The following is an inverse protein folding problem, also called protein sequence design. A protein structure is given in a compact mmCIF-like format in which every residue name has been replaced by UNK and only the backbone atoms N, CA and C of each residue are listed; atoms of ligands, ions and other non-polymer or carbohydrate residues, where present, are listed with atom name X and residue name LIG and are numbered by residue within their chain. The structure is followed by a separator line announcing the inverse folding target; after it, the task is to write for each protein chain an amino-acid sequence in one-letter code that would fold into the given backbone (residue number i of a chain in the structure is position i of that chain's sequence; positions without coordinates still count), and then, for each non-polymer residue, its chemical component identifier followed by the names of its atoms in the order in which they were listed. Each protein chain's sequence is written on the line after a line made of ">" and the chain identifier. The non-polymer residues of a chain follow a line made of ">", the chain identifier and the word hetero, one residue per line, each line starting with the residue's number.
data_IF_688970504421
#
_entry.id   IF_688970504421
#
_cell.length_a   1.000
_cell.length_b   1.000
_cell.length_c   1.000
_cell.angle_alpha   90.00
_cell.angle_beta   90.00
_cell.angle_gamma   90.00
#
_symmetry.space_group_name_H-M   'P 1'
#
loop_
_entity.id
_entity.type
_entity.pdbx_description
1 polymer ?
#
# COMPACT_ATOMS: atom_id res chain seq x y z
N UNK A 1 21.36 7.60 46.90
CA UNK A 1 20.68 6.06 46.30
C UNK A 1 19.44 5.34 46.22
N UNK A 2 18.41 6.39 47.65
CA UNK A 2 17.15 6.17 47.80
C UNK A 2 16.35 6.45 46.62
N UNK A 3 16.40 7.42 46.42
CA UNK A 3 15.71 7.80 45.48
C UNK A 3 15.57 7.34 43.84
N UNK A 4 16.70 6.96 43.13
CA UNK A 4 17.04 6.16 41.78
C UNK A 4 16.36 5.00 41.94
N UNK A 5 15.99 3.70 42.77
CA UNK A 5 15.25 2.58 42.78
C UNK A 5 13.79 3.06 42.93
N UNK A 6 13.21 4.16 43.46
CA UNK A 6 12.18 4.53 43.16
C UNK A 6 11.54 4.64 41.85
N UNK A 7 12.39 5.81 41.31
CA UNK A 7 12.23 6.38 39.77
C UNK A 7 12.17 4.63 38.69
N UNK A 8 12.88 3.76 39.23
CA UNK A 8 13.31 2.93 38.35
C UNK A 8 11.90 1.51 38.38
N UNK A 9 11.69 1.88 39.42
CA UNK A 9 9.72 1.33 39.68
C UNK A 9 8.57 2.03 39.25
N UNK A 10 8.95 3.19 38.53
CA UNK A 10 7.74 4.00 38.36
C UNK A 10 7.64 3.48 36.49
N UNK A 11 8.54 3.47 36.02
CA UNK A 11 8.82 3.13 34.84
C UNK A 11 8.43 1.83 34.43
N UNK A 12 8.64 0.57 34.75
CA UNK A 12 8.23 -0.87 34.93
C UNK A 12 6.56 -0.74 35.10
N UNK A 13 5.60 0.15 35.15
CA UNK A 13 4.37 0.06 35.25
C UNK A 13 3.57 0.38 34.31
N UNK A 14 4.41 1.31 33.29
CA UNK A 14 3.88 1.54 31.73
C UNK A 14 3.23 -0.22 31.10
N UNK A 15 2.19 -0.36 31.39
CA UNK A 15 1.67 -1.37 31.15
C UNK A 15 0.99 -0.38 29.45
N UNK A 16 1.97 -1.27 28.35
CA UNK A 16 1.57 -0.71 26.82
C UNK A 16 0.36 -0.98 27.32
N UNK A 17 -0.40 -0.21 26.95
CA UNK A 17 -2.17 -0.73 26.65
C UNK A 17 -1.91 -1.06 25.14
N UNK A 18 -1.92 -2.24 25.02
CA UNK A 18 -2.25 -3.12 23.33
C UNK A 18 -3.37 -2.84 23.35
N UNK A 19 -3.89 -2.03 22.79
CA UNK A 19 -5.48 -1.86 21.62
C UNK A 19 -5.61 -3.02 20.97
N UNK A 20 -6.39 -3.99 21.33
CA UNK A 20 -5.87 -5.49 20.71
C UNK A 20 -6.44 -4.53 19.25
N UNK A 21 -6.06 -5.99 18.21
CA UNK A 21 -6.51 -5.79 16.93
C UNK A 21 -7.50 -5.44 16.53
N UNK A 22 -7.79 -4.73 15.87
CA UNK A 22 -9.77 -4.25 15.38
C UNK A 22 -10.00 -5.93 15.03
N UNK A 23 -11.85 -6.14 15.52
CA UNK A 23 -11.83 -7.11 14.49
C UNK A 23 -12.47 -7.07 13.36
N UNK A 24 -12.08 -8.19 12.19
CA UNK A 24 -12.34 -8.22 10.99
C UNK A 24 -13.75 -7.55 10.81
N UNK A 25 -14.74 -8.22 11.55
CA UNK A 25 -16.40 -6.96 11.11
C UNK A 25 -16.08 -5.55 11.24
N UNK A 26 -15.38 -5.12 12.37
CA UNK A 26 -15.30 -3.39 12.01
C UNK A 26 -14.46 -3.13 10.76
N UNK A 27 -13.61 -3.70 10.30
CA UNK A 27 -12.76 -3.19 9.30
C UNK A 27 -14.10 -3.25 8.07
N UNK A 28 -14.43 -4.49 8.13
CA UNK A 28 -15.38 -4.66 7.14
C UNK A 28 -16.34 -3.39 6.72
N UNK A 29 -17.17 -3.17 8.19
CA UNK A 29 -17.96 -2.11 8.34
C UNK A 29 -17.67 -0.63 7.82
N UNK A 30 -16.32 -0.20 7.54
CA UNK A 30 -15.91 1.06 6.95
C UNK A 30 -15.21 0.87 5.34
N UNK A 31 -15.18 -0.97 5.02
CA UNK A 31 -15.18 -0.77 3.56
C UNK A 31 -15.90 -1.20 2.65
N UNK A 32 -17.65 -0.89 3.41
CA UNK A 32 -18.56 -1.09 2.67
C UNK A 32 -19.19 0.17 2.28
N UNK A 33 -20.21 0.02 2.22
CA UNK A 33 -20.85 1.44 1.38
C UNK A 33 -21.12 1.24 0.16
N UNK A 34 -22.10 1.85 -0.87
CA UNK A 34 -22.08 2.30 -1.85
C UNK A 34 -21.15 3.24 -2.34
N UNK A 35 -21.05 4.26 -1.43
CA UNK A 35 -20.51 5.47 -2.24
C UNK A 35 -19.20 5.74 -1.61
N UNK A 36 -18.43 4.79 -1.21
CA UNK A 36 -17.40 4.55 -0.43
C UNK A 36 -15.99 5.22 -0.44
N UNK A 37 -15.31 5.90 0.11
CA UNK A 37 -14.28 6.76 0.08
C UNK A 37 -13.27 6.46 1.30
N UNK A 38 -12.26 6.51 1.22
CA UNK A 38 -11.46 6.47 2.27
C UNK A 38 -11.20 7.18 3.73
N UNK A 39 -11.87 6.99 4.63
CA UNK A 39 -12.51 7.45 5.97
C UNK A 39 -11.01 7.48 6.71
N UNK A 40 -10.10 8.69 6.70
CA UNK A 40 -8.80 8.42 7.10
C UNK A 40 -9.05 8.26 8.42
N UNK A 41 -9.76 9.18 9.37
CA UNK A 41 -9.74 9.18 10.59
C UNK A 41 -10.22 7.77 11.85
N UNK A 42 -11.35 7.40 10.42
CA UNK A 42 -12.23 6.28 11.26
C UNK A 42 -10.96 5.11 10.72
N UNK A 43 -10.11 4.84 10.02
CA UNK A 43 -9.34 3.45 9.98
C UNK A 43 -8.34 3.92 10.87
N UNK A 44 -7.85 5.26 11.09
CA UNK A 44 -6.54 5.29 12.55
C UNK A 44 -6.84 4.91 13.54
N UNK A 45 -8.24 5.01 13.99
CA UNK A 45 -8.82 4.73 14.97
C UNK A 45 -9.25 3.78 15.55
N UNK A 46 -8.87 2.62 14.76
CA UNK A 46 -9.04 1.17 15.31
C UNK A 46 -7.73 0.47 15.57
N UNK A 47 -6.49 1.45 15.50
CA UNK A 47 -5.29 1.35 16.60
C UNK A 47 -4.50 0.15 15.90
N UNK A 48 -3.67 -0.56 16.71
CA UNK A 48 -2.58 -1.23 16.22
C UNK A 48 -2.92 -2.36 15.79
N UNK A 49 -2.40 -3.40 14.43
CA UNK A 49 -2.25 -4.59 13.99
C UNK A 49 -4.02 -4.31 12.97
N UNK A 50 -4.38 -2.94 12.82
CA UNK A 50 -5.28 -3.03 11.70
C UNK A 50 -4.70 -3.32 10.09
N UNK A 51 -3.15 -2.80 9.87
CA UNK A 51 -2.94 -3.12 8.85
C UNK A 51 -2.89 -4.87 8.49
N UNK A 52 -2.33 -5.27 9.44
CA UNK A 52 -2.23 -7.42 9.14
C UNK A 52 -4.13 -7.16 9.00
N UNK A 53 -4.94 -6.71 9.64
CA UNK A 53 -6.50 -7.13 8.92
C UNK A 53 -6.84 -7.04 7.86
N UNK A 54 -6.62 -5.79 7.15
CA UNK A 54 -6.51 -5.38 5.82
C UNK A 54 -5.76 -6.05 5.03
N UNK A 55 -4.40 -6.56 5.35
CA UNK A 55 -3.76 -7.54 4.08
C UNK A 55 -4.46 -9.04 4.30
N UNK A 56 -5.13 -9.13 5.10
CA UNK A 56 -5.80 -10.62 5.55
C UNK A 56 -7.14 -10.45 4.74
N UNK A 57 -7.98 -8.83 4.61
CA UNK A 57 -9.14 -8.94 3.81
C UNK A 57 -8.47 -8.91 2.17
N UNK A 58 -7.15 -7.72 1.89
CA UNK A 58 -7.36 -7.85 0.80
C UNK A 58 -6.28 -8.98 -0.01
N UNK A 59 -6.07 -9.56 0.62
CA UNK A 59 -5.64 -11.37 0.09
C UNK A 59 -6.69 -12.14 -0.24
N UNK A 60 -7.65 -12.27 0.61
CA UNK A 60 -9.10 -12.96 0.51
C UNK A 60 -9.68 -13.02 -0.60
N UNK A 61 -9.10 -14.13 -1.73
CA UNK A 61 -9.57 -14.38 -3.10
C UNK A 61 -11.62 -14.81 -3.09
N UNK A 62 -11.83 -15.19 -1.68
CA UNK A 62 -13.09 -15.50 -2.06
C UNK A 62 -14.32 -13.99 -1.62
N UNK A 63 -13.35 -13.34 -1.01
CA UNK A 63 -14.45 -11.55 -1.20
C UNK A 63 -14.52 -10.93 -2.65
N UNK A 64 -15.46 -10.55 -2.71
CA UNK A 64 -15.68 -9.53 -3.89
C UNK A 64 -14.53 -8.52 -4.07
N UNK A 65 -14.48 -8.52 -5.09
CA UNK A 65 -12.86 -7.37 -5.68
C UNK A 65 -13.51 -6.03 -5.00
N UNK A 66 -14.25 -5.23 -5.03
CA UNK A 66 -14.70 -4.28 -4.76
C UNK A 66 -14.14 -3.79 -3.33
N UNK A 67 -14.63 -4.80 -2.03
CA UNK A 67 -13.79 -4.57 -0.97
C UNK A 67 -12.53 -4.76 -0.70
N UNK A 68 -12.08 -5.84 -1.54
CA UNK A 68 -10.28 -6.26 -1.40
C UNK A 68 -9.38 -5.01 -2.00
N UNK A 69 -9.95 -4.42 -3.11
CA UNK A 69 -9.38 -2.95 -3.66
C UNK A 69 -9.71 -2.12 -2.69
N UNK A 70 -10.35 -1.79 -2.22
CA UNK A 70 -10.90 -0.87 -0.77
C UNK A 70 -9.84 -0.91 0.61
N UNK A 71 -9.68 -2.56 0.84
CA UNK A 71 -8.73 -2.82 1.96
C UNK A 71 -7.36 -2.34 1.35
N UNK A 72 -6.92 -2.36 -0.01
CA UNK A 72 -5.37 -1.79 -1.05
C UNK A 72 -5.22 -0.50 -0.20
N UNK A 73 -6.37 -0.06 -0.63
CA UNK A 73 -6.58 1.63 -0.80
C UNK A 73 -6.29 1.99 0.69
N UNK A 74 -6.86 1.39 1.49
CA UNK A 74 -6.81 1.68 3.33
C UNK A 74 -5.25 1.35 4.10
N UNK A 75 -4.88 0.23 3.40
CA UNK A 75 -3.35 0.03 3.59
C UNK A 75 -2.32 1.09 3.45
N UNK A 76 -2.72 2.57 2.43
CA UNK A 76 -1.66 3.26 2.56
C UNK A 76 -1.61 3.98 3.46
N UNK A 77 -2.65 3.99 4.57
CA UNK A 77 -2.87 4.49 5.70
C UNK A 77 -1.55 4.18 6.76
N UNK A 78 -1.31 2.78 6.44
CA UNK A 78 -0.81 2.41 7.51
C UNK A 78 0.93 1.97 6.70
N UNK A 79 1.44 2.78 6.96
CA UNK A 79 3.23 2.95 6.16
C UNK A 79 4.20 1.87 6.95
N UNK A 80 3.71 0.01 7.52
CA UNK A 80 4.21 -0.73 8.07
C UNK A 80 5.07 -1.07 7.48
N UNK A 81 6.07 -2.58 7.40
CA UNK A 81 6.65 -3.25 6.56
C UNK A 81 6.20 -4.22 6.28
N UNK A 82 5.12 -4.68 7.06
CA UNK A 82 3.99 -5.84 6.56
C UNK A 82 3.40 -4.96 5.63
N UNK A 83 2.59 -3.93 5.48
CA UNK A 83 2.01 -3.14 4.43
C UNK A 83 2.88 -3.26 3.10
N UNK A 84 3.98 -2.52 2.93
CA UNK A 84 5.19 -2.32 2.08
C UNK A 84 5.21 -3.32 1.29
N UNK A 85 5.66 -4.72 2.33
CA UNK A 85 5.99 -6.06 1.40
C UNK A 85 5.03 -6.74 0.98
N UNK A 86 3.46 -6.51 1.43
CA UNK A 86 2.43 -7.22 0.93
C UNK A 86 2.11 -6.29 -0.20
N UNK A 87 2.11 -5.22 -0.34
CA UNK A 87 1.45 -4.62 -1.49
C UNK A 87 2.72 -4.60 -2.50
N UNK A 88 3.85 -4.12 -2.20
CA UNK A 88 4.97 -4.98 -3.37
C UNK A 88 4.82 -6.79 -4.10
N UNK A 89 4.32 -7.27 -3.41
CA UNK A 89 4.05 -8.72 -3.80
C UNK A 89 2.52 -8.96 -4.39
N UNK A 90 2.08 -7.86 -4.13
CA UNK A 90 0.46 -7.78 -4.73
C UNK A 90 0.47 -6.97 -5.86
N UNK A 91 1.27 -5.90 -6.09
CA UNK A 91 1.72 -5.18 -7.45
C UNK A 91 2.36 -6.10 -8.79
N UNK A 92 3.00 -7.26 -8.65
CA UNK A 92 3.10 -8.01 -8.91
C UNK A 92 2.62 -9.40 -9.42
N UNK A 93 1.40 -9.43 -9.20
CA UNK A 93 -0.03 -10.30 -9.43
C UNK A 93 -0.26 -10.12 -10.83
N UNK A 94 -0.62 -11.47 -11.71
CA UNK A 94 -0.93 -11.27 -12.68
C UNK A 94 -2.40 -10.60 -13.41
N UNK A 95 -3.53 -10.25 -11.89
CA UNK A 95 -4.41 -9.87 -11.89
C UNK A 95 -4.91 -8.19 -12.08
N UNK A 96 -4.41 -7.22 -13.27
CA UNK A 96 -4.15 -6.16 -13.81
C UNK A 96 -4.90 -5.23 -12.88
N UNK A 97 -6.56 -5.21 -12.29
CA UNK A 97 -6.66 -4.09 -11.54
C UNK A 97 -6.20 -4.21 -9.96
N UNK A 98 -5.47 -5.36 -9.41
CA UNK A 98 -5.10 -5.56 -8.21
C UNK A 98 -4.02 -5.14 -8.29
N UNK A 99 -3.22 -5.24 -9.02
CA UNK A 99 -1.85 -5.20 -9.63
C UNK A 99 -1.84 -3.59 -9.27
N UNK A 100 -2.50 -2.80 -10.01
CA UNK A 100 -2.52 -1.68 -10.39
C UNK A 100 -3.01 -0.90 -8.57
N UNK A 101 -3.57 -1.46 -8.07
CA UNK A 101 -3.89 -0.98 -6.64
C UNK A 101 -3.32 -0.89 -5.88
N UNK A 102 -2.39 -2.38 -5.86
CA UNK A 102 -1.02 -2.42 -4.97
C UNK A 102 -0.09 -1.35 -5.42
N UNK A 103 -0.08 -1.20 -6.38
CA UNK A 103 1.41 0.31 -6.68
C UNK A 103 0.82 1.38 -6.57
N UNK A 104 -0.41 1.45 -6.95
CA UNK A 104 -0.77 2.80 -5.98
C UNK A 104 -0.60 3.25 -5.22
N UNK A 105 -1.60 2.23 -3.64
CA UNK A 105 -1.32 2.21 -2.83
C UNK A 105 0.01 2.63 -1.54
N UNK A 106 0.54 1.58 -2.50
CA UNK A 106 2.40 1.54 -1.96
C UNK A 106 2.97 3.39 -2.21
N UNK A 107 2.51 3.40 -3.48
CA UNK A 107 2.94 5.01 -3.99
C UNK A 107 2.79 5.93 -3.05
N UNK A 108 0.91 6.11 -2.35
CA UNK A 108 0.80 6.99 -1.65
C UNK A 108 1.01 7.21 -0.32
N UNK A 109 1.26 6.02 0.43
CA UNK A 109 1.74 5.76 1.64
C UNK A 109 2.90 5.52 1.95
N UNK A 110 3.63 5.56 1.27
CA UNK A 110 5.38 4.89 1.09
C UNK A 110 6.20 6.44 0.30
N UNK A 111 5.80 6.77 -0.95
CA UNK A 111 6.63 7.59 -1.62
C UNK A 111 7.38 8.70 -0.72
N UNK A 112 6.87 9.25 -0.08
CA UNK A 112 7.21 10.70 1.12
C UNK A 112 8.86 9.95 1.87
N UNK A 113 8.38 9.08 2.39
CA UNK A 113 8.80 8.35 3.26
C UNK A 113 9.96 7.23 2.59
N UNK A 114 10.05 6.55 1.65
CA UNK A 114 10.15 5.58 1.55
C UNK A 114 11.11 5.40 -0.60
N UNK A 115 10.88 6.93 -1.14
CA UNK A 115 11.10 7.32 -2.21
C UNK A 115 11.83 5.82 -3.45
N UNK A 116 12.91 5.68 -2.93
CA UNK A 116 13.89 4.85 -3.43
C UNK A 116 12.97 3.06 -3.56
N UNK A 117 12.35 2.89 -2.50
CA UNK A 117 11.19 1.50 -2.37
C UNK A 117 10.11 1.71 -4.00
N UNK A 118 9.51 2.69 -3.76
CA UNK A 118 8.58 2.41 -4.69
C UNK A 118 9.15 2.60 -6.14
N UNK A 119 9.92 3.70 -6.35
CA UNK A 119 11.18 3.47 -7.42
C UNK A 119 11.21 2.06 -7.85
N UNK A 120 11.91 1.30 -7.23
CA UNK A 120 12.28 0.25 -7.43
C UNK A 120 10.81 -0.84 -7.58
N UNK A 121 10.03 -0.80 -7.47
CA UNK A 121 8.57 -1.26 -7.65
C UNK A 121 8.44 -0.82 -8.65
N UNK A 122 8.56 0.28 -9.25
CA UNK A 122 8.14 1.23 -10.42
C UNK A 122 8.83 0.06 -11.55
N UNK A 123 10.37 0.56 -11.19
CA UNK A 123 11.16 0.01 -12.09
C UNK A 123 11.24 -1.61 -12.78
N UNK A 124 10.98 -2.31 -11.87
CA UNK A 124 10.26 -3.94 -11.95
C UNK A 124 8.99 -3.76 -13.22
N UNK A 125 7.74 -3.26 -12.93
CA UNK A 125 7.12 -3.04 -13.20
C UNK A 125 6.23 -2.83 -14.57
N UNK A 126 7.60 -2.13 -14.86
CA UNK A 126 7.48 -1.54 -16.52
C UNK A 126 8.26 -2.85 -17.11
N UNK A 127 8.13 -3.99 -16.37
CA UNK A 127 8.48 -5.25 -17.87
C UNK A 127 7.10 -6.12 -17.01
N UNK A 128 6.10 -5.83 -16.52
CA UNK A 128 5.28 -6.72 -15.75
C UNK A 128 4.60 -6.62 -17.41
N UNK A 129 3.79 -8.27 -17.58
CA UNK A 129 3.01 -8.50 -18.86
C UNK A 129 1.86 -7.76 -19.24
N UNK A 130 1.19 -7.51 -17.98
CA UNK A 130 0.10 -6.67 -18.51
C UNK A 130 0.33 -4.61 -19.12
N UNK A 131 -0.11 -4.28 -19.39
CA UNK A 131 0.33 -3.18 -20.52
C UNK A 131 -0.05 -2.29 -18.83
N UNK A 132 -1.16 -2.55 -18.47
CA UNK A 132 -1.59 -1.31 -18.03
C UNK A 132 -1.10 -0.95 -16.96
N UNK A 133 -0.76 -2.08 -15.93
CA UNK A 133 0.20 -1.87 -15.26
C UNK A 133 1.89 -1.18 -15.94
N UNK A 134 2.20 -1.64 -16.80
CA UNK A 134 3.32 -0.81 -17.43
C UNK A 134 3.04 0.70 -17.70
N UNK A 135 2.12 0.97 -17.89
CA UNK A 135 1.84 2.19 -17.94
C UNK A 135 1.70 3.18 -16.77
N UNK A 136 0.84 2.57 -15.90
CA UNK A 136 0.85 3.20 -14.13
C UNK A 136 2.12 3.35 -13.88
N UNK A 137 3.51 2.41 -14.02
CA UNK A 137 4.53 3.01 -13.61
C UNK A 137 5.12 3.21 -14.15
N UNK A 138 5.18 3.91 -15.59
CA UNK A 138 5.88 4.16 -16.20
C UNK A 138 5.36 5.78 -16.29
N UNK A 139 3.78 6.32 -16.27
CA UNK A 139 3.54 7.32 -15.68
C UNK A 139 3.82 8.09 -14.46
N UNK A 140 4.09 7.06 -13.24
CA UNK A 140 5.26 7.70 -11.96
C UNK A 140 6.64 7.61 -12.39
N UNK A 141 7.12 6.99 -13.70
CA UNK A 141 8.54 7.14 -13.78
C UNK A 141 8.81 8.44 -14.53
N UNK A 142 7.86 8.45 -15.29
CA UNK A 142 8.18 9.93 -16.57
C UNK A 142 8.43 11.38 -14.91
N UNK A 143 7.79 11.44 -13.88
CA UNK A 143 8.16 12.64 -13.08
C UNK A 143 8.92 12.12 -12.39
N UNK A 144 9.48 10.76 -12.01
CA UNK A 144 10.57 10.77 -10.80
C UNK A 144 11.81 10.29 -11.18
N UNK A 145 11.86 9.36 -12.49
CA UNK A 145 13.07 8.97 -13.15
C UNK A 145 12.51 9.20 -14.88
N UNK A 146 13.18 10.47 -15.40
CA UNK A 146 13.34 10.80 -16.58
C UNK A 146 14.02 9.58 -17.44
N UNK A 147 15.15 9.25 -17.18
CA UNK A 147 16.73 8.47 -17.99
C UNK A 147 15.54 6.89 -17.81
N UNK A 148 14.96 6.80 -16.77
CA UNK A 148 14.57 5.29 -16.84
C UNK A 148 13.31 5.30 -18.12
N UNK A 149 12.27 6.47 -17.72
CA UNK A 149 11.57 6.51 -18.55
C UNK A 149 11.23 6.75 -20.07
N UNK A 150 12.62 7.54 -20.17
CA UNK A 150 12.69 7.50 -21.54
C UNK A 150 13.46 6.43 -23.01
N UNK A 151 14.20 5.42 -21.40
CA UNK A 151 14.53 4.15 -21.75
C UNK A 151 13.49 3.41 -22.07
N UNK A 152 12.13 3.45 -21.31
CA UNK A 152 10.80 2.67 -21.38
C UNK A 152 10.14 2.60 -22.83
N UNK A 153 9.89 4.15 -23.44
CA UNK A 153 9.76 4.35 -24.33
C UNK A 153 10.39 3.98 -25.71
N UNK A 154 12.00 3.73 -25.58
CA UNK A 154 12.12 3.08 -26.50
C UNK A 154 12.28 1.39 -26.86
N UNK A 155 11.93 0.99 -25.76
CA UNK A 155 11.82 -0.73 -25.21
C UNK A 155 10.42 -1.32 -25.50
N UNK A 156 9.70 -0.76 -25.10
CA UNK A 156 8.05 -0.59 -24.88
C UNK A 156 7.89 -1.06 -26.47
N UNK A 157 7.27 -2.40 -26.61
CA UNK A 157 6.99 -2.79 -28.00
C UNK A 157 5.28 -2.26 -28.81
N UNK A 158 4.67 -2.01 -27.83
CA UNK A 158 3.14 -1.65 -27.88
C UNK A 158 3.03 0.11 -28.21
N UNK A 159 2.75 0.57 -29.43
CA UNK A 159 2.71 1.86 -30.18
C UNK A 159 1.95 2.72 -28.76
N UNK A 160 0.73 1.81 -28.89
CA UNK A 160 -0.87 2.53 -27.55
C UNK A 160 -0.20 2.75 -25.87
N UNK A 161 0.59 1.96 -25.79
CA UNK A 161 1.52 2.10 -24.17
C UNK A 161 2.40 3.06 -24.40
N UNK A 162 3.19 3.53 -25.11
CA UNK A 162 3.97 4.80 -25.75
C UNK A 162 3.06 5.55 -25.25
N UNK A 163 2.24 5.61 -26.38
CA UNK A 163 1.60 6.68 -26.37
C UNK A 163 0.50 6.87 -24.53
N UNK A 164 0.06 6.21 -24.47
CA UNK A 164 -0.58 6.42 -23.08
C UNK A 164 0.13 6.65 -21.99
N UNK A 165 1.00 6.10 -21.75
CA UNK A 165 2.49 6.35 -20.33
C UNK A 165 2.74 7.77 -21.12
N UNK A 166 2.77 8.89 -22.35
CA UNK A 166 2.98 10.02 -21.86
C UNK A 166 1.64 11.12 -21.63
N UNK A 167 0.66 10.42 -21.88
CA UNK A 167 -0.62 11.48 -20.82
C UNK A 167 -0.19 11.09 -19.72
#
# INVERSE_FOLDING_TARGET
>A
MKYLFIICILFWNLTVITVAAPDKAQVMKLLEGRHWKLDVESFQLLGNDTDKVLIEIGGDTSLINYLRFRALDALSLFPTENTASFLELYAEKSFAPLARRGFEALKNGFYKTQPQRVKRLAARLLKHPNPQVRISAARFMRSEDAPQFKRFLKLESDSWVRKESQK
#
